data_IF_185240650142
#
_entry.id   IF_185240650142
#
_cell.length_a   1.000
_cell.length_b   1.000
_cell.length_c   1.000
_cell.angle_alpha   90.00
_cell.angle_beta   90.00
_cell.angle_gamma   90.00
#
_symmetry.space_group_name_H-M   'P 1'
#
loop_
_entity.id
_entity.type
_entity.pdbx_description
1 polymer ?
#
# COMPACT_ATOMS: atom_id res chain seq x y z
N UNK A 1 -11.02 -13.40 -2.08
CA UNK A 1 -10.66 -12.44 -3.48
C UNK A 1 -9.63 -11.70 -2.62
N UNK A 2 -8.87 -10.85 -3.49
CA UNK A 2 -7.90 -9.97 -3.04
C UNK A 2 -8.10 -8.44 -3.75
N UNK A 3 -8.47 -7.35 -2.99
CA UNK A 3 -8.61 -6.29 -3.27
C UNK A 3 -7.90 -5.49 -3.07
N UNK A 4 -6.50 -4.91 -3.93
CA UNK A 4 -5.40 -3.77 -3.53
C UNK A 4 -6.16 -2.34 -3.19
N UNK A 5 -5.61 -1.46 -2.28
CA UNK A 5 -6.33 -0.15 -2.06
C UNK A 5 -5.12 0.68 -1.44
N UNK A 6 -5.08 1.69 -1.64
CA UNK A 6 -4.09 3.00 -0.55
C UNK A 6 -3.69 2.45 0.78
N UNK A 7 -4.43 1.71 1.45
CA UNK A 7 -4.85 1.11 2.82
C UNK A 7 -5.06 2.24 3.46
N UNK A 8 -5.02 3.92 3.42
CA UNK A 8 -5.51 4.32 4.11
C UNK A 8 -6.64 5.06 4.11
N UNK A 9 -7.23 5.88 5.22
CA UNK A 9 -8.57 5.83 6.14
C UNK A 9 -9.44 7.19 5.07
N UNK A 10 -8.93 6.39 3.35
CA UNK A 10 -10.02 7.25 2.74
C UNK A 10 -11.47 7.41 2.52
N UNK A 11 -12.37 7.50 2.29
CA UNK A 11 -13.80 7.85 1.97
C UNK A 11 -13.96 6.35 1.34
N UNK A 12 -13.15 5.76 0.21
CA UNK A 12 -13.80 5.03 -0.73
C UNK A 12 -13.23 3.27 0.34
N UNK A 13 -11.92 3.67 1.12
CA UNK A 13 -11.26 2.25 1.30
C UNK A 13 -12.10 1.99 2.40
N UNK A 14 -12.68 3.06 3.76
CA UNK A 14 -13.64 2.75 4.63
C UNK A 14 -15.21 2.21 3.99
N UNK A 15 -15.51 2.36 2.96
CA UNK A 15 -16.29 1.81 2.33
C UNK A 15 -16.10 -0.03 1.72
N UNK A 16 -14.92 0.12 1.24
CA UNK A 16 -14.81 -1.38 1.20
C UNK A 16 -14.46 -2.09 2.34
N UNK A 17 -13.82 -1.70 3.70
CA UNK A 17 -13.95 -1.92 4.77
C UNK A 17 -15.00 -2.26 5.43
N UNK A 18 -16.13 -1.60 5.38
CA UNK A 18 -17.72 -1.48 5.68
C UNK A 18 -17.91 -2.84 5.03
N UNK A 19 -17.84 -3.02 3.48
CA UNK A 19 -18.08 -4.34 2.85
C UNK A 19 -18.04 -5.58 3.23
N UNK A 20 -16.23 -5.63 3.89
CA UNK A 20 -15.79 -6.57 3.96
C UNK A 20 -16.27 -7.16 5.30
N UNK A 21 -16.30 -6.12 6.39
CA UNK A 21 -16.60 -6.55 7.77
C UNK A 21 -18.22 -7.27 7.65
N UNK A 22 -19.39 -6.48 6.62
CA UNK A 22 -20.43 -7.02 6.89
C UNK A 22 -20.77 -8.76 5.52
N UNK A 23 -19.68 -8.80 5.14
CA UNK A 23 -19.77 -10.39 4.35
C UNK A 23 -20.12 -11.14 5.08
N UNK A 24 -21.29 -11.66 4.77
CA UNK A 24 -22.43 -12.81 4.81
C UNK A 24 -21.67 -14.12 5.03
N UNK A 25 -20.59 -14.18 4.03
CA UNK A 25 -20.12 -15.62 3.78
C UNK A 25 -18.32 -15.78 4.20
N UNK A 26 -18.63 -15.86 5.90
CA UNK A 26 -16.93 -16.06 6.21
C UNK A 26 -16.47 -17.01 5.61
N UNK A 27 -16.69 -18.37 5.00
CA UNK A 27 -15.80 -18.98 4.15
C UNK A 27 -14.98 -18.49 2.67
N UNK A 28 -15.55 -16.90 2.11
CA UNK A 28 -15.13 -16.28 0.91
C UNK A 28 -14.95 -15.04 1.80
N UNK A 29 -13.19 -14.54 2.25
CA UNK A 29 -13.07 -13.62 3.06
C UNK A 29 -12.54 -12.66 1.78
N UNK A 30 -12.76 -11.53 1.55
CA UNK A 30 -12.44 -10.32 0.89
C UNK A 30 -10.75 -9.85 1.91
N UNK A 31 -9.68 -10.14 0.88
CA UNK A 31 -8.32 -9.84 1.67
C UNK A 31 -7.98 -8.50 0.99
N UNK A 32 -8.45 -7.52 1.81
CA UNK A 32 -8.36 -6.16 1.32
C UNK A 32 -6.85 -5.77 1.86
N UNK A 33 -5.85 -5.17 0.70
CA UNK A 33 -4.22 -5.31 1.15
C UNK A 33 -3.90 -3.88 1.08
N UNK A 34 -3.63 -3.07 1.90
CA UNK A 34 -3.53 -1.68 1.65
C UNK A 34 -1.98 -1.39 1.45
N UNK A 35 -1.65 -0.84 0.18
CA UNK A 35 0.01 -0.36 0.21
C UNK A 35 -0.25 1.24 -0.04
N UNK A 36 0.58 1.38 1.17
CA UNK A 36 1.14 2.86 1.44
C UNK A 36 2.02 3.51 1.28
N UNK A 37 2.22 4.73 1.06
CA UNK A 37 3.71 5.59 1.25
C UNK A 37 4.05 5.78 2.58
N UNK A 38 5.13 4.99 2.96
CA UNK A 38 5.55 5.01 4.75
C UNK A 38 5.35 6.58 5.28
N UNK A 39 5.88 7.37 4.30
CA UNK A 39 6.41 8.85 4.62
C UNK A 39 4.67 9.90 4.83
N UNK A 40 3.16 9.08 4.27
CA UNK A 40 2.48 9.54 4.34
C UNK A 40 1.31 8.83 5.42
N UNK A 41 1.98 8.02 6.36
CA UNK A 41 0.92 7.38 7.18
C UNK A 41 0.88 7.93 8.81
N UNK A 42 0.34 8.28 9.23
CA UNK A 42 0.15 9.11 10.41
C UNK A 42 0.44 7.95 11.49
N UNK A 43 1.14 8.17 12.34
CA UNK A 43 1.25 7.24 13.41
C UNK A 43 2.41 6.02 13.00
N UNK A 44 3.04 6.25 12.44
CA UNK A 44 4.10 5.60 12.03
C UNK A 44 4.93 5.27 13.09
N UNK A 45 5.00 6.01 14.08
CA UNK A 45 6.23 5.27 15.05
C UNK A 45 5.38 4.79 15.71
N UNK A 46 4.61 4.33 15.88
CA UNK A 46 3.91 2.96 16.75
C UNK A 46 4.32 1.47 15.89
N UNK A 47 4.21 2.12 14.48
CA UNK A 47 4.80 0.90 13.75
C UNK A 47 6.18 0.75 13.73
N UNK A 48 7.19 1.28 13.93
CA UNK A 48 8.69 1.38 13.97
C UNK A 48 9.02 0.53 15.09
N UNK A 49 8.60 -0.54 14.82
CA UNK A 49 8.95 -1.80 16.11
C UNK A 49 9.97 -2.95 14.83
N UNK A 50 10.85 -3.41 15.82
CA UNK A 50 11.52 -4.63 15.21
C UNK A 50 11.16 -6.04 15.92
N UNK A 51 10.29 -6.87 14.75
CA UNK A 51 10.29 -7.99 15.42
C UNK A 51 9.15 -8.43 16.05
N UNK A 52 8.10 -7.73 16.60
CA UNK A 52 7.40 -7.61 17.85
C UNK A 52 5.89 -7.14 17.21
N UNK A 53 4.85 -7.65 17.76
CA UNK A 53 3.82 -7.34 17.62
C UNK A 53 3.39 -5.80 18.04
N UNK A 54 2.69 -4.83 16.92
CA UNK A 54 2.11 -3.73 17.51
C UNK A 54 0.88 -3.36 17.79
N UNK A 55 0.49 -2.58 18.70
CA UNK A 55 -1.14 -2.27 18.80
C UNK A 55 -1.36 -0.87 17.84
N UNK A 56 -1.45 -0.53 16.86
CA UNK A 56 -1.74 0.48 15.77
C UNK A 56 -2.91 1.30 16.70
N UNK A 57 -3.08 2.36 17.31
CA UNK A 57 -4.12 3.46 17.92
C UNK A 57 -3.93 4.49 16.95
N UNK A 58 -5.01 4.55 16.25
CA UNK A 58 -5.30 5.59 15.08
C UNK A 58 -5.65 6.63 15.39
N UNK A 59 -4.27 7.59 15.06
CA UNK A 59 -3.95 8.73 15.68
C UNK A 59 -5.46 10.23 15.38
N UNK A 60 -5.27 10.85 15.92
CA UNK A 60 -6.02 11.86 15.56
C UNK A 60 -4.85 13.05 14.98
N UNK A 61 -4.93 13.35 13.72
CA UNK A 61 -4.24 13.85 12.91
C UNK A 61 -4.93 15.06 12.33
N UNK A 62 -4.72 16.64 12.60
CA UNK A 62 -4.52 17.59 11.51
C UNK A 62 -4.10 18.18 10.59
N UNK A 63 -3.00 17.01 10.46
CA UNK A 63 -2.11 16.88 9.62
C UNK A 63 -3.04 16.53 8.00
N UNK A 64 -2.92 17.53 7.05
CA UNK A 64 -3.31 17.10 6.15
C UNK A 64 -2.51 15.91 4.94
N UNK A 65 -1.16 16.00 5.18
CA UNK A 65 -0.60 15.17 4.31
C UNK A 65 0.14 13.81 4.70
N UNK A 66 -0.62 13.77 6.00
CA UNK A 66 -0.70 12.38 6.99
C UNK A 66 -2.14 11.99 6.54
N UNK A 67 -2.16 10.16 6.23
CA UNK A 67 -3.48 9.85 6.61
C UNK A 67 -3.27 8.44 7.36
N UNK A 68 -4.54 8.25 8.62
CA UNK A 68 -4.40 7.44 9.41
C UNK A 68 -4.84 5.90 8.17
N UNK A 69 -4.07 4.74 9.09
CA UNK A 69 -4.39 3.51 8.26
C UNK A 69 -6.10 2.93 8.50
N UNK A 70 -6.50 2.22 7.63
CA UNK A 70 -7.90 1.64 7.88
C UNK A 70 -7.61 0.54 8.37
N UNK A 71 -8.52 0.09 9.61
CA UNK A 71 -8.32 -0.53 10.19
C UNK A 71 -9.19 -1.97 10.06
N UNK A 72 -10.11 -1.78 9.01
CA UNK A 72 -10.41 -3.14 8.37
C UNK A 72 -9.87 -3.87 7.35
N UNK A 73 -8.35 -3.81 7.03
CA UNK A 73 -7.89 -4.28 6.03
C UNK A 73 -6.75 -5.33 6.67
N UNK A 74 -6.37 -6.16 6.11
CA UNK A 74 -6.55 -7.64 6.82
C UNK A 74 -4.67 -7.35 6.36
N UNK A 75 -3.75 -6.61 5.06
CA UNK A 75 -2.13 -6.89 5.02
C UNK A 75 -1.96 -5.09 4.64
N UNK A 76 -0.81 -5.00 4.59
CA UNK A 76 -0.37 -4.03 4.44
C UNK A 76 0.52 -3.90 3.98
N UNK A 77 1.16 -2.95 3.27
CA UNK A 77 2.50 -3.21 2.48
C UNK A 77 2.96 -1.34 2.82
N UNK A 78 4.28 -1.13 3.23
CA UNK A 78 4.63 0.01 3.21
C UNK A 78 6.26 0.14 2.10
N UNK A 79 5.78 1.46 1.27
CA UNK A 79 6.59 1.95 0.05
C UNK A 79 7.46 2.99 1.10
N UNK A 80 8.92 2.77 1.53
CA UNK A 80 9.75 3.85 1.60
C UNK A 80 10.68 4.36 0.41
N UNK A 81 10.70 5.45 0.34
CA UNK A 81 11.36 6.28 -0.77
C UNK A 81 12.17 7.37 -0.10
N UNK A 82 12.58 7.56 1.43
CA UNK A 82 12.99 8.10 1.87
C UNK A 82 12.40 9.78 1.91
N UNK A 83 10.85 10.03 1.50
CA UNK A 83 10.46 10.82 1.59
C UNK A 83 9.19 11.44 2.81
N UNK A 84 8.98 12.43 2.94
CA UNK A 84 7.51 12.96 3.67
C UNK A 84 6.44 13.53 3.05
N UNK A 85 5.60 13.05 3.07
CA UNK A 85 4.00 13.93 2.77
C UNK A 85 4.29 13.78 1.62
N UNK A 86 4.30 12.77 0.28
CA UNK A 86 4.54 12.74 -0.99
C UNK A 86 4.07 11.30 -1.12
N UNK A 87 2.73 11.33 -1.57
CA UNK A 87 1.52 10.37 -2.39
C UNK A 87 2.64 9.84 -3.66
N UNK A 88 2.62 8.82 -3.79
CA UNK A 88 2.72 8.14 -5.76
C UNK A 88 3.73 7.51 -5.54
N UNK A 89 4.36 7.13 -4.39
CA UNK A 89 5.78 6.54 -4.14
C UNK A 89 5.33 4.88 -4.43
N UNK A 90 4.08 4.80 -3.75
CA UNK A 90 3.44 3.43 -4.27
C UNK A 90 2.80 2.82 -5.81
N UNK A 91 2.40 3.62 -6.52
CA UNK A 91 1.90 3.59 -7.61
C UNK A 91 2.62 2.68 -8.81
N UNK A 92 4.28 3.00 -9.00
CA UNK A 92 4.99 2.37 -9.52
C UNK A 92 4.96 0.57 -9.09
N UNK A 93 5.12 0.53 -7.77
CA UNK A 93 5.69 -0.61 -7.34
C UNK A 93 3.94 -1.34 -7.03
N UNK A 94 2.93 -0.78 -7.52
CA UNK A 94 1.50 -1.55 -7.41
C UNK A 94 1.30 -1.87 -8.73
N UNK A 95 1.59 -0.97 -9.82
CA UNK A 95 1.49 -1.61 -11.07
C UNK A 95 2.60 -2.51 -11.00
N UNK A 96 3.69 -2.71 -10.75
CA UNK A 96 4.49 -4.03 -11.07
C UNK A 96 4.33 -5.11 -9.78
N UNK A 97 3.45 -5.20 -8.89
CA UNK A 97 3.13 -5.87 -8.08
C UNK A 97 1.79 -6.76 -8.88
N UNK A 98 0.96 -5.85 -9.16
CA UNK A 98 -0.59 -6.40 -10.26
C UNK A 98 0.18 -7.01 -11.52
N UNK A 99 0.89 -6.41 -12.25
CA UNK A 99 1.88 -7.55 -13.01
C UNK A 99 2.18 -8.76 -12.88
N UNK A 100 3.55 -8.63 -11.86
CA UNK A 100 3.96 -9.60 -11.27
C UNK A 100 2.62 -11.26 -10.82
N UNK A 101 2.42 -10.32 -10.35
CA UNK A 101 0.66 -11.62 -9.52
C UNK A 101 -0.07 -11.80 -10.91
N UNK A 102 -0.51 -11.46 -11.92
CA UNK A 102 -1.30 -11.54 -13.20
C UNK A 102 -0.89 -12.68 -13.93
N UNK A 103 0.34 -13.41 -13.67
CA UNK A 103 1.01 -14.30 -14.39
C UNK A 103 1.78 -13.66 -15.39
N UNK A 104 1.91 -12.48 -15.72
CA UNK A 104 2.71 -12.18 -16.61
C UNK A 104 4.03 -11.85 -16.65
N UNK A 105 4.76 -12.83 -16.78
CA UNK A 105 6.22 -12.46 -16.92
C UNK A 105 6.90 -11.86 -17.05
N UNK A 106 7.51 -10.66 -16.52
CA UNK A 106 8.70 -9.69 -16.09
C UNK A 106 9.54 -10.11 -17.05
N UNK A 107 9.63 -9.32 -18.24
CA UNK A 107 11.06 -9.74 -19.23
C UNK A 107 11.64 -8.25 -18.58
N UNK A 108 12.62 -8.17 -17.81
CA UNK A 108 13.95 -7.06 -17.72
C UNK A 108 13.88 -6.94 -19.10
N UNK A 109 13.74 -5.99 -20.02
CA UNK A 109 14.54 -5.47 -20.87
C UNK A 109 15.65 -4.52 -20.43
N UNK A 110 16.43 -4.36 -19.88
CA UNK A 110 18.11 -4.08 -19.71
C UNK A 110 17.83 -2.27 -19.94
N UNK A 111 17.41 -1.42 -19.63
CA UNK A 111 17.09 -0.31 -20.36
C UNK A 111 19.11 0.40 -19.82
N UNK A 112 20.08 0.06 -19.42
CA UNK A 112 20.76 0.17 -19.48
C UNK A 112 21.72 -0.20 -20.60
N UNK A 113 21.09 -0.78 -21.50
CA UNK A 113 22.08 -0.97 -23.07
C UNK A 113 21.48 0.19 -23.94
N UNK A 114 20.50 0.87 -24.40
CA UNK A 114 19.72 1.34 -24.82
C UNK A 114 20.83 3.00 -25.00
N UNK A 115 21.34 3.79 -23.95
CA UNK A 115 21.99 4.70 -23.67
C UNK A 115 23.07 4.74 -23.72
N UNK A 116 23.76 3.83 -24.34
CA UNK A 116 25.52 3.56 -25.24
C UNK A 116 24.95 3.37 -26.26
N UNK A 117 24.20 3.20 -27.28
CA UNK A 117 23.92 3.10 -28.68
C UNK A 117 23.47 4.29 -29.25
N UNK A 118 23.18 5.67 -28.72
CA UNK A 118 22.84 6.80 -29.22
C UNK A 118 24.03 8.09 -28.98
N UNK A 119 25.48 7.47 -28.40
CA UNK A 119 26.62 8.34 -28.33
C UNK A 119 27.29 7.40 -28.98
N UNK A 120 27.56 7.36 -30.59
CA UNK A 120 28.33 6.75 -31.66
C UNK A 120 28.12 7.94 -32.69
#
# INVERSE_FOLDING_TARGET
>A
VWVLTNGVNSSITKLLGEINRTNPDPSQPIHLIGIAPWGCVSGVEQLDVHGTNVIYNKPKTDDKDETPLEPNHAHFIFIDNDTKHEFGSELEFRSLFEKSISGNSFSLQNTTKDKLQQAG
#
